data_IF_991546400622
#
_entry.id   IF_991546400622
#
_cell.length_a   1.000
_cell.length_b   1.000
_cell.length_c   1.000
_cell.angle_alpha   90.00
_cell.angle_beta   90.00
_cell.angle_gamma   90.00
#
_symmetry.space_group_name_H-M   'P 1'
#
loop_
_entity.id
_entity.type
_entity.pdbx_description
1 polymer ?
#
# COMPACT_ATOMS: atom_id res chain seq x y z
N UNK A 1 28.16 0.45 -74.98
CA UNK A 1 26.95 0.10 -75.61
C UNK A 1 25.89 0.30 -74.44
N UNK A 2 25.10 1.29 -74.56
CA UNK A 2 23.86 1.49 -73.20
C UNK A 2 22.90 0.21 -73.62
N UNK A 3 22.05 0.04 -72.02
CA UNK A 3 21.08 -0.37 -71.64
C UNK A 3 20.87 -1.33 -70.31
N UNK A 4 19.46 -0.87 -69.58
CA UNK A 4 18.58 -1.59 -69.45
C UNK A 4 18.37 -1.21 -67.84
N UNK A 5 17.63 -0.43 -67.25
CA UNK A 5 16.93 -0.48 -66.10
C UNK A 5 16.11 -1.86 -65.75
N UNK A 6 15.92 -2.02 -64.89
CA UNK A 6 14.91 -2.24 -63.75
C UNK A 6 14.90 -2.22 -62.49
N UNK A 7 14.16 -1.14 -62.41
CA UNK A 7 13.67 -0.47 -60.61
C UNK A 7 12.70 -1.85 -59.95
N UNK A 8 12.87 -1.99 -58.41
CA UNK A 8 11.73 -2.20 -57.84
C UNK A 8 11.94 -1.88 -56.44
N UNK A 9 11.31 -0.80 -56.03
CA UNK A 9 11.28 -0.03 -55.01
C UNK A 9 10.75 -0.97 -53.45
N UNK A 10 11.59 -1.32 -52.38
CA UNK A 10 11.12 -1.59 -51.23
C UNK A 10 10.56 -1.00 -50.33
N UNK A 11 9.55 -0.70 -50.59
CA UNK A 11 8.83 0.13 -49.09
C UNK A 11 9.18 -0.04 -47.97
N UNK A 12 10.52 1.22 -47.27
CA UNK A 12 10.68 1.49 -45.63
C UNK A 12 9.38 1.90 -45.43
N UNK A 13 8.40 1.53 -44.97
CA UNK A 13 7.24 1.63 -44.38
C UNK A 13 7.98 1.69 -42.53
N UNK A 14 7.83 3.01 -42.44
CA UNK A 14 8.48 3.21 -40.62
C UNK A 14 7.26 2.84 -39.87
N UNK A 15 8.13 2.08 -39.18
CA UNK A 15 7.88 1.40 -37.71
C UNK A 15 8.46 2.05 -36.79
N UNK A 16 7.74 3.38 -36.38
CA UNK A 16 7.42 3.81 -35.30
C UNK A 16 7.93 3.33 -33.86
N UNK A 17 9.09 3.50 -33.27
CA UNK A 17 9.11 3.16 -31.68
C UNK A 17 8.17 3.86 -30.70
N UNK A 18 7.21 2.97 -30.61
CA UNK A 18 6.52 3.72 -30.01
C UNK A 18 6.60 3.40 -27.96
N UNK A 19 7.85 4.11 -27.86
CA UNK A 19 8.50 3.73 -26.51
C UNK A 19 7.15 4.40 -25.75
N UNK A 20 6.46 3.52 -25.16
CA UNK A 20 5.38 3.45 -24.09
C UNK A 20 6.01 4.07 -22.39
N UNK A 21 5.89 5.62 -22.64
CA UNK A 21 5.98 5.88 -21.44
C UNK A 21 6.40 5.04 -20.28
N UNK A 22 7.39 4.79 -19.79
CA UNK A 22 7.89 3.71 -18.69
C UNK A 22 8.05 4.77 -17.64
N UNK A 23 7.45 5.90 -17.08
CA UNK A 23 8.67 7.16 -16.38
C UNK A 23 7.05 7.86 -15.91
N UNK A 24 6.55 7.20 -14.96
CA UNK A 24 5.61 8.25 -14.65
C UNK A 24 4.56 7.35 -13.32
N UNK A 25 5.45 6.59 -12.22
CA UNK A 25 5.08 6.38 -10.79
C UNK A 25 6.01 5.20 -9.77
N UNK A 26 7.50 5.74 -10.38
CA UNK A 26 8.64 5.11 -9.90
C UNK A 26 8.74 5.34 -8.47
N UNK A 27 8.03 6.60 -7.70
CA UNK A 27 8.47 7.21 -6.79
C UNK A 27 6.94 7.20 -5.33
N UNK A 28 6.22 6.27 -5.50
CA UNK A 28 4.86 6.20 -4.82
C UNK A 28 5.76 5.78 -3.74
N UNK A 29 5.11 5.92 -2.18
CA UNK A 29 5.41 5.21 -0.81
C UNK A 29 4.50 4.18 -1.01
N UNK A 30 3.52 4.09 -1.45
CA UNK A 30 2.82 3.06 -1.75
C UNK A 30 3.03 1.60 -2.15
N UNK A 31 4.31 1.67 -3.11
CA UNK A 31 4.92 0.42 -3.90
C UNK A 31 5.64 -0.30 -2.63
N UNK A 32 5.46 -1.83 -2.45
CA UNK A 32 5.66 -2.52 -1.48
C UNK A 32 7.69 -2.29 -1.79
N UNK A 33 8.22 -2.59 -1.35
CA UNK A 33 9.96 -2.72 -0.65
C UNK A 33 10.22 -4.07 -0.18
N UNK A 34 9.33 -4.76 0.45
CA UNK A 34 9.88 -6.21 1.02
C UNK A 34 9.23 -7.34 0.33
N UNK A 35 7.78 -6.98 0.43
CA UNK A 35 6.68 -7.81 -0.38
C UNK A 35 6.64 -7.66 -1.70
N UNK A 36 7.15 -8.61 -2.65
CA UNK A 36 6.80 -8.77 -4.20
C UNK A 36 5.89 -9.53 -4.08
N UNK A 37 5.32 -9.12 -5.85
CA UNK A 37 3.92 -9.60 -6.04
C UNK A 37 3.36 -11.22 -5.91
N UNK A 38 4.53 -12.30 -5.99
CA UNK A 38 3.89 -13.69 -5.53
C UNK A 38 3.98 -13.46 -4.19
N UNK A 39 5.20 -12.86 -3.45
CA UNK A 39 4.25 -13.07 -1.97
C UNK A 39 3.36 -12.18 -1.51
N UNK A 40 2.89 -11.49 -1.96
CA UNK A 40 1.87 -11.03 -1.84
C UNK A 40 0.51 -11.66 -2.39
N UNK A 41 0.33 -12.48 -3.39
CA UNK A 41 -0.53 -13.63 -3.49
C UNK A 41 -0.69 -14.83 -2.35
N UNK A 42 1.28 -15.19 -1.76
CA UNK A 42 0.87 -16.10 -0.85
C UNK A 42 -0.07 -15.63 0.62
N UNK A 43 0.43 -14.25 0.66
CA UNK A 43 -0.29 -14.13 1.93
C UNK A 43 -1.42 -13.82 2.10
N UNK A 44 -2.39 -13.31 0.21
CA UNK A 44 -3.99 -13.22 0.34
C UNK A 44 -4.18 -14.83 0.64
N UNK A 45 -3.69 -15.98 -0.18
CA UNK A 45 -3.50 -17.32 0.20
C UNK A 45 -4.32 -17.75 1.43
N UNK A 46 -2.98 -17.70 1.91
CA UNK A 46 -3.09 -17.75 3.78
C UNK A 46 -4.13 -17.27 4.41
N UNK A 47 -4.29 -16.28 3.92
CA UNK A 47 -5.48 -14.90 4.61
C UNK A 47 -6.48 -15.78 4.51
N UNK A 48 -7.19 -16.37 3.30
CA UNK A 48 -8.10 -16.81 2.48
C UNK A 48 -8.58 -18.17 3.17
N UNK A 49 -6.94 -19.13 3.16
CA UNK A 49 -7.23 -20.39 4.08
C UNK A 49 -7.92 -20.38 5.54
N UNK A 50 -7.31 -19.11 6.21
CA UNK A 50 -7.77 -18.97 7.74
C UNK A 50 -9.09 -18.80 8.12
N UNK A 51 -10.19 -18.27 6.85
CA UNK A 51 -10.97 -17.97 7.27
C UNK A 51 -12.37 -18.96 6.78
N UNK A 52 -11.42 -20.00 6.00
CA UNK A 52 -12.20 -21.30 6.19
C UNK A 52 -11.89 -22.63 7.20
N UNK A 53 -13.22 -22.98 7.49
CA UNK A 53 -13.40 -24.12 8.17
C UNK A 53 -12.94 -26.04 7.83
N UNK A 54 -12.94 -25.43 6.75
CA UNK A 54 -12.14 -27.24 5.98
C UNK A 54 -11.53 -26.78 4.65
N UNK A 55 -9.95 -26.56 4.84
CA UNK A 55 -9.38 -26.34 3.57
C UNK A 55 -8.97 -27.96 3.56
N UNK A 56 -8.46 -28.58 2.41
CA UNK A 56 -7.75 -29.77 1.93
C UNK A 56 -7.13 -30.21 3.25
N UNK A 57 -6.15 -29.77 4.08
CA UNK A 57 -5.62 -30.22 5.13
C UNK A 57 -5.49 -30.03 6.61
N UNK A 58 -6.41 -29.05 6.69
CA UNK A 58 -6.82 -28.45 8.11
C UNK A 58 -7.97 -27.02 8.01
N UNK A 59 -7.85 -27.21 9.50
CA UNK A 59 -8.89 -25.49 9.90
C UNK A 59 -8.66 -24.58 9.87
N UNK A 60 -8.57 -23.79 8.96
CA UNK A 60 -8.33 -22.68 9.14
C UNK A 60 -8.85 -21.75 10.05
N UNK A 61 -10.36 -21.64 10.03
CA UNK A 61 -10.39 -20.71 11.33
C UNK A 61 -10.40 -21.31 12.82
N UNK A 62 -10.03 -22.70 13.18
CA UNK A 62 -9.56 -23.36 14.19
C UNK A 62 -7.50 -22.25 14.21
N UNK A 63 -7.12 -22.39 13.63
CA UNK A 63 -5.64 -21.95 13.46
C UNK A 63 -5.97 -20.17 13.57
N UNK A 64 -6.95 -19.41 12.86
CA UNK A 64 -7.17 -18.14 13.14
C UNK A 64 -7.37 -18.04 14.81
N UNK A 65 -8.60 -18.53 15.52
CA UNK A 65 -8.49 -18.45 16.78
C UNK A 65 -7.58 -18.77 17.74
N UNK A 66 -6.80 -20.20 17.57
CA UNK A 66 -5.91 -20.05 18.03
C UNK A 66 -4.63 -18.68 17.90
N UNK A 67 -3.86 -18.33 16.62
CA UNK A 67 -3.22 -16.82 16.88
C UNK A 67 -3.78 -15.96 17.64
N UNK A 68 -5.93 -15.42 17.35
CA UNK A 68 -6.01 -14.52 18.02
C UNK A 68 -5.52 -14.51 19.78
N UNK A 69 -5.68 -16.57 20.08
CA UNK A 69 -5.77 -16.52 21.80
C UNK A 69 -4.54 -16.11 21.71
N UNK A 70 -3.65 -16.31 21.47
CA UNK A 70 -2.24 -16.85 21.32
C UNK A 70 -1.51 -15.23 21.79
N UNK A 71 -0.42 -15.42 22.88
CA UNK A 71 0.17 -13.76 23.55
C UNK A 71 1.10 -13.36 22.85
N UNK A 72 0.75 -12.18 22.10
CA UNK A 72 0.90 -12.17 20.57
C UNK A 72 2.91 -10.76 21.49
N UNK A 73 3.58 -10.67 20.63
CA UNK A 73 3.84 -11.73 19.52
C UNK A 73 4.53 -13.25 19.40
N UNK A 74 5.33 -13.55 20.21
CA UNK A 74 5.54 -14.57 20.50
C UNK A 74 5.05 -15.37 20.83
N UNK A 75 3.48 -15.62 21.53
CA UNK A 75 2.95 -16.77 21.24
C UNK A 75 2.85 -17.37 20.22
N UNK A 76 2.50 -16.58 18.89
CA UNK A 76 1.91 -16.81 17.51
C UNK A 76 3.39 -17.78 16.28
N UNK A 77 4.54 -17.69 17.40
CA UNK A 77 5.32 -18.56 16.78
C UNK A 77 5.10 -20.17 17.22
N UNK A 78 4.46 -20.27 17.97
CA UNK A 78 3.66 -21.51 17.99
C UNK A 78 2.66 -22.45 17.45
N UNK A 79 2.13 -21.17 16.72
CA UNK A 79 0.69 -21.27 15.90
C UNK A 79 1.42 -22.40 15.15
N UNK A 80 0.00 -22.95 14.32
CA UNK A 80 0.41 -23.69 13.68
C UNK A 80 -0.10 -22.75 12.03
N UNK A 81 -1.07 -22.02 11.99
CA UNK A 81 -1.32 -20.99 11.25
C UNK A 81 -0.39 -19.79 10.88
N UNK A 82 0.84 -19.45 11.83
CA UNK A 82 1.80 -19.36 11.52
C UNK A 82 3.15 -19.98 10.86
N UNK A 83 2.92 -21.10 11.08
CA UNK A 83 4.22 -22.57 11.02
C UNK A 83 3.83 -22.11 9.32
N UNK A 84 3.06 -22.23 8.34
CA UNK A 84 2.27 -22.56 7.58
C UNK A 84 2.89 -21.23 6.13
N UNK A 85 2.31 -20.20 7.24
CA UNK A 85 2.77 -18.71 6.93
C UNK A 85 3.68 -18.17 6.31
N UNK A 86 4.90 -18.91 7.40
CA UNK A 86 6.43 -18.86 7.61
C UNK A 86 6.96 -19.65 6.42
N UNK A 87 6.80 -21.10 6.23
CA UNK A 87 6.73 -21.85 4.89
C UNK A 87 6.94 -20.93 3.99
N UNK A 88 5.36 -20.59 3.85
CA UNK A 88 5.15 -20.08 2.30
C UNK A 88 5.94 -18.74 2.15
N UNK A 89 6.35 -17.69 2.88
CA UNK A 89 7.16 -16.29 2.99
C UNK A 89 8.97 -16.56 3.34
N UNK A 90 9.04 -18.46 3.69
CA UNK A 90 10.41 -18.96 3.66
C UNK A 90 11.52 -17.46 2.93
N UNK A 91 11.55 -17.46 1.24
CA UNK A 91 12.55 -16.74 0.83
C UNK A 91 12.11 -15.21 0.82
N UNK A 92 11.63 -14.66 2.08
CA UNK A 92 10.98 -13.22 1.88
C UNK A 92 11.58 -13.19 3.52
N UNK A 93 11.71 -14.33 4.90
CA UNK A 93 12.50 -14.04 5.54
C UNK A 93 13.71 -14.27 5.66
N UNK A 94 14.62 -15.27 5.06
CA UNK A 94 15.70 -15.37 4.60
C UNK A 94 16.65 -16.01 5.81
N UNK A 95 17.50 -15.73 5.79
CA UNK A 95 18.64 -15.90 7.19
C UNK A 95 18.00 -14.76 8.74
N UNK A 96 17.21 -14.03 8.26
CA UNK A 96 17.31 -12.75 9.19
C UNK A 96 15.58 -13.41 10.10
N UNK A 97 16.21 -13.47 11.56
CA UNK A 97 16.01 -13.35 12.88
C UNK A 97 14.37 -12.71 12.94
N UNK A 98 15.26 -11.28 12.91
CA UNK A 98 13.87 -10.10 12.79
C UNK A 98 12.79 -10.19 11.95
N UNK A 99 12.79 -10.88 10.76
CA UNK A 99 12.09 -11.32 9.47
C UNK A 99 11.22 -11.52 10.33
N UNK A 100 11.86 -13.14 10.54
CA UNK A 100 11.14 -14.65 11.14
C UNK A 100 9.70 -13.74 12.23
N UNK A 101 10.56 -12.86 13.27
CA UNK A 101 9.41 -11.80 14.63
C UNK A 101 8.34 -11.57 13.55
N UNK A 102 8.65 -10.58 12.52
CA UNK A 102 7.87 -9.51 11.81
C UNK A 102 6.97 -10.39 11.08
N UNK A 103 6.78 -11.74 10.43
CA UNK A 103 5.88 -12.62 10.19
C UNK A 103 5.02 -13.19 11.37
N UNK A 104 5.71 -13.36 12.48
CA UNK A 104 5.47 -13.70 13.16
C UNK A 104 3.83 -12.28 14.01
N UNK A 105 4.39 -11.27 13.81
CA UNK A 105 3.69 -10.32 14.58
C UNK A 105 2.66 -9.98 13.37
N UNK A 106 3.06 -10.06 11.86
CA UNK A 106 1.44 -10.03 10.63
C UNK A 106 0.98 -11.03 11.02
N UNK A 107 1.11 -12.28 11.43
CA UNK A 107 0.12 -13.24 11.47
C UNK A 107 -0.38 -12.87 12.46
N UNK A 108 -0.26 -12.56 13.73
CA UNK A 108 -0.45 -12.53 15.18
C UNK A 108 -1.91 -10.97 14.78
N UNK A 109 -1.66 -10.33 14.38
CA UNK A 109 -2.00 -8.80 13.65
C UNK A 109 -3.02 -9.18 12.50
N UNK A 110 -3.24 -10.12 11.02
CA UNK A 110 -3.76 -10.02 10.34
C UNK A 110 -4.86 -11.78 10.98
N UNK A 111 -4.82 -12.43 12.07
CA UNK A 111 -5.85 -12.83 12.54
C UNK A 111 -6.89 -12.18 13.33
N UNK A 112 -6.77 -10.85 13.34
CA UNK A 112 -7.55 -9.90 13.44
C UNK A 112 -8.54 -9.61 12.58
N UNK A 113 -8.22 -8.95 11.29
CA UNK A 113 -8.33 -8.91 9.97
C UNK A 113 -9.92 -9.94 9.71
N UNK A 114 -11.07 -8.91 9.41
CA UNK A 114 -12.14 -9.42 8.88
C UNK A 114 -11.95 -9.97 7.49
N UNK A 115 -11.63 -9.28 6.53
CA UNK A 115 -11.59 -9.25 4.94
C UNK A 115 -10.23 -8.76 4.58
N UNK A 116 -9.70 -9.16 3.32
CA UNK A 116 -8.38 -8.32 2.53
C UNK A 116 -9.40 -7.09 1.79
N UNK A 117 -8.32 -5.99 1.58
CA UNK A 117 -9.13 -5.14 0.73
C UNK A 117 -7.80 -4.49 0.19
N UNK A 118 -7.67 -4.88 -1.10
CA UNK A 118 -6.21 -4.17 -1.71
C UNK A 118 -6.11 -2.86 -2.35
N UNK A 119 -7.19 -2.00 -2.28
CA UNK A 119 -7.55 -1.00 -2.59
C UNK A 119 -6.56 0.62 -2.93
N UNK A 120 -6.02 0.32 -1.22
CA UNK A 120 -5.23 0.88 -1.28
C UNK A 120 -3.71 1.02 0.05
N UNK A 121 -3.13 1.61 0.33
CA UNK A 121 -2.48 1.33 1.20
C UNK A 121 -2.58 0.98 2.39
N UNK A 122 -2.29 0.58 3.55
CA UNK A 122 -2.78 0.23 4.58
C UNK A 122 -2.56 1.17 5.74
N UNK A 123 -1.91 1.96 5.47
CA UNK A 123 -1.87 3.52 6.30
C UNK A 123 -2.67 4.34 5.57
N UNK A 124 -2.99 4.30 4.32
CA UNK A 124 -3.71 5.12 3.93
C UNK A 124 -5.18 4.80 4.34
N UNK A 125 -5.41 3.47 4.11
CA UNK A 125 -6.61 3.42 4.41
C UNK A 125 -6.89 3.57 6.18
N UNK A 126 -6.19 3.48 7.48
CA UNK A 126 -5.95 4.05 8.42
C UNK A 126 -7.05 5.52 8.51
N UNK A 127 -6.25 6.87 7.45
CA UNK A 127 -6.44 8.04 7.56
C UNK A 127 -7.94 8.38 6.74
N UNK A 128 -8.51 6.83 6.30
CA UNK A 128 -10.04 7.61 5.68
C UNK A 128 -11.08 7.52 6.78
N UNK A 129 -12.26 8.33 6.21
CA UNK A 129 -13.13 8.53 7.00
C UNK A 129 -14.18 7.59 6.85
N UNK A 130 -14.40 7.50 8.56
CA UNK A 130 -15.39 5.99 9.20
C UNK A 130 -16.46 5.94 7.80
N UNK A 131 -17.38 7.59 7.62
CA UNK A 131 -18.29 7.15 6.69
C UNK A 131 -18.14 8.62 6.05
N UNK A 132 -18.96 8.69 4.71
CA UNK A 132 -19.02 9.78 3.77
C UNK A 132 -19.21 10.85 4.73
N UNK A 133 -19.25 11.94 4.66
CA UNK A 133 -19.56 13.37 5.20
C UNK A 133 -19.00 13.60 6.49
N UNK A 134 -18.05 12.68 7.32
CA UNK A 134 -17.24 12.54 8.14
C UNK A 134 -16.21 12.87 8.66
N UNK A 135 -15.77 14.13 8.92
CA UNK A 135 -14.10 14.26 9.18
C UNK A 135 -13.01 13.28 10.60
N UNK A 136 -14.42 12.42 10.87
CA UNK A 136 -13.63 11.04 11.51
C UNK A 136 -13.07 10.06 11.00
N UNK A 137 -11.96 10.23 10.90
CA UNK A 137 -11.08 9.01 10.30
C UNK A 137 -11.09 7.64 11.24
N UNK A 138 -10.95 6.92 9.87
CA UNK A 138 -10.63 5.19 11.26
C UNK A 138 -9.91 4.95 12.07
N UNK A 139 -8.71 5.74 12.15
CA UNK A 139 -7.69 5.78 13.62
C UNK A 139 -7.08 7.29 13.21
N UNK A 140 -7.42 7.61 14.16
CA UNK A 140 -6.97 9.34 14.67
C UNK A 140 -5.78 9.94 14.51
N UNK A 141 -5.44 10.92 13.97
CA UNK A 141 -3.94 11.24 13.82
C UNK A 141 -3.07 11.02 14.97
N UNK A 142 -3.60 11.31 16.27
CA UNK A 142 -3.05 11.23 17.70
C UNK A 142 -2.41 10.06 17.45
N UNK A 143 -3.37 8.70 17.66
CA UNK A 143 -3.48 7.39 17.27
C UNK A 143 -2.26 6.82 16.77
N UNK A 144 -2.63 7.50 15.34
CA UNK A 144 -1.43 7.28 14.41
C UNK A 144 -0.10 7.45 14.58
N UNK A 145 0.17 8.67 15.40
CA UNK A 145 1.47 9.33 15.62
C UNK A 145 1.98 8.17 16.77
N UNK A 146 1.40 7.31 17.78
CA UNK A 146 1.69 6.34 18.53
C UNK A 146 1.97 5.64 18.03
N UNK A 147 1.54 4.61 16.70
CA UNK A 147 1.48 3.81 15.69
C UNK A 147 3.31 4.17 15.32
N UNK A 148 3.70 4.72 14.93
CA UNK A 148 4.66 5.29 14.07
C UNK A 148 5.67 6.13 15.55
N UNK A 149 5.76 5.99 16.50
CA UNK A 149 5.83 6.36 17.52
C UNK A 149 6.41 4.86 18.29
N UNK A 150 5.92 3.81 17.78
CA UNK A 150 6.40 2.41 18.60
C UNK A 150 7.70 1.94 18.97
N UNK A 151 8.18 1.64 19.92
CA UNK A 151 9.50 1.54 20.23
C UNK A 151 10.39 -0.22 19.89
N UNK A 152 8.51 -1.12 20.49
CA UNK A 152 8.84 -2.50 20.51
C UNK A 152 8.22 -2.79 19.95
N UNK A 153 8.47 -4.54 19.46
CA UNK A 153 7.79 -5.58 18.79
C UNK A 153 6.18 -5.56 19.14
N UNK A 154 6.63 -5.47 20.48
CA UNK A 154 4.76 -5.92 21.07
C UNK A 154 3.96 -4.62 21.12
N UNK A 155 4.89 -3.54 21.73
CA UNK A 155 3.44 -2.39 21.14
C UNK A 155 3.59 -1.96 19.72
N UNK A 156 3.85 -2.63 19.04
CA UNK A 156 3.76 -2.11 17.66
C UNK A 156 2.52 -2.95 17.38
N UNK A 157 3.03 -4.50 17.51
CA UNK A 157 1.94 -5.83 17.36
C UNK A 157 0.51 -4.85 18.27
N UNK A 158 0.43 -4.96 19.36
CA UNK A 158 -1.00 -4.36 19.68
C UNK A 158 -0.97 -3.30 19.55
N UNK A 159 -0.36 -2.22 18.75
CA UNK A 159 -1.22 -0.94 18.22
C UNK A 159 -2.05 -1.18 16.86
N UNK A 160 -1.15 -1.87 15.92
CA UNK A 160 -1.69 -2.58 14.78
C UNK A 160 -2.36 -3.42 14.99
N UNK A 161 -3.12 -4.35 15.89
CA UNK A 161 -4.20 -5.24 16.42
C UNK A 161 -5.58 -4.48 16.36
N UNK A 162 -5.06 -3.31 17.49
CA UNK A 162 -6.36 -2.19 17.22
C UNK A 162 -6.50 -1.71 16.03
N UNK A 163 -5.75 -1.40 15.18
CA UNK A 163 -5.46 -0.65 13.98
C UNK A 163 -6.67 -1.32 12.89
N UNK A 164 -6.13 -2.46 12.58
CA UNK A 164 -6.70 -3.69 11.91
C UNK A 164 -8.22 -3.81 12.58
N UNK A 165 -8.45 -4.07 13.68
CA UNK A 165 -9.81 -4.14 14.88
C UNK A 165 -10.73 -3.38 14.38
N UNK A 166 -10.14 -1.98 14.54
CA UNK A 166 -11.49 -0.90 13.61
C UNK A 166 -11.42 -0.64 12.03
N UNK A 167 -10.52 -1.01 11.81
CA UNK A 167 -11.44 -1.39 9.99
C UNK A 167 -12.35 -2.47 9.93
N UNK A 168 -12.53 -3.31 10.83
CA UNK A 168 -13.39 -4.56 10.80
C UNK A 168 -13.89 -4.94 9.44
N UNK A 169 -15.41 -4.38 9.27
CA UNK A 169 -15.77 -5.12 8.07
C UNK A 169 -15.15 -4.34 6.85
N UNK A 170 -14.70 -2.97 7.03
CA UNK A 170 -13.78 -2.38 5.81
C UNK A 170 -12.59 -3.04 5.13
N UNK A 171 -12.18 -4.20 5.89
CA UNK A 171 -11.19 -5.00 5.13
C UNK A 171 -10.01 -3.54 5.57
N UNK A 172 -8.60 -4.66 5.28
CA UNK A 172 -7.22 -4.02 5.24
C UNK A 172 -6.78 -4.46 4.18
N UNK A 173 -5.44 -4.05 3.67
CA UNK A 173 -4.49 -4.41 2.28
C UNK A 173 -3.33 -5.03 3.60
N UNK A 174 -3.79 -6.35 3.43
CA UNK A 174 -2.19 -7.20 3.89
C UNK A 174 -1.61 -7.16 3.52
N UNK A 175 -1.09 -7.58 1.88
CA UNK A 175 0.04 -7.36 1.48
C UNK A 175 1.08 -5.59 2.00
N UNK A 176 0.60 -4.82 2.01
CA UNK A 176 0.73 -3.13 2.55
C UNK A 176 1.19 -3.28 3.39
N UNK A 177 0.57 -3.65 5.10
CA UNK A 177 0.34 -4.35 6.00
C UNK A 177 1.59 -4.75 6.57
N UNK A 178 2.22 -6.23 5.87
CA UNK A 178 3.48 -6.98 6.01
C UNK A 178 4.34 -6.45 5.51
N UNK A 179 4.22 -5.62 4.55
CA UNK A 179 5.31 -4.51 3.70
C UNK A 179 6.18 -3.75 5.19
N UNK A 180 5.05 -2.90 5.57
CA UNK A 180 5.36 -2.00 7.06
C UNK A 180 5.97 -2.61 7.83
N UNK A 181 5.32 -3.79 8.14
CA UNK A 181 5.50 -4.33 9.54
C UNK A 181 7.61 -4.95 9.38
N UNK A 182 7.54 -5.34 8.28
CA UNK A 182 8.99 -6.10 7.96
C UNK A 182 10.00 -4.83 7.78
N UNK A 183 9.34 -3.71 7.45
CA UNK A 183 10.49 -2.42 7.10
C UNK A 183 11.09 -2.41 8.85
N UNK A 184 9.40 -1.79 9.45
CA UNK A 184 9.78 -1.48 10.71
C UNK A 184 10.75 -2.70 11.60
N UNK A 185 10.50 -3.91 11.52
CA UNK A 185 11.52 -5.03 12.01
C UNK A 185 13.01 -4.78 11.60
N UNK A 186 13.22 -4.34 9.86
CA UNK A 186 14.63 -4.45 9.41
C UNK A 186 15.45 -2.91 10.27
N UNK A 187 14.71 -1.97 10.49
CA UNK A 187 14.69 -0.39 10.96
C UNK A 187 15.06 -0.51 12.75
N UNK A 188 13.88 -1.53 13.62
CA UNK A 188 14.52 -1.88 14.76
C UNK A 188 15.62 -2.44 14.94
N UNK A 189 15.84 -3.87 14.25
CA UNK A 189 16.84 -4.88 14.43
C UNK A 189 18.16 -3.73 14.46
N UNK A 190 18.14 -2.67 13.11
CA UNK A 190 19.35 -1.94 12.78
C UNK A 190 19.70 -0.81 14.14
N UNK A 191 18.55 -0.46 14.55
CA UNK A 191 18.68 -0.07 15.97
C UNK A 191 19.19 -0.34 17.32
N UNK A 192 18.60 -1.87 17.62
CA UNK A 192 19.20 -2.69 18.23
C UNK A 192 20.80 -3.38 18.30
N UNK A 193 20.93 -3.30 17.10
CA UNK A 193 22.70 -3.31 16.62
C UNK A 193 23.42 -2.15 16.25
N UNK A 194 23.17 -0.85 16.36
CA UNK A 194 23.79 0.31 16.47
C UNK A 194 24.18 0.71 14.76
N UNK A 195 23.22 0.07 13.89
CA UNK A 195 23.75 -0.14 12.24
C UNK A 195 23.15 1.41 11.57
N UNK A 196 24.10 1.66 10.82
CA UNK A 196 23.25 2.59 9.96
C UNK A 196 21.69 2.92 9.37
N UNK A 197 21.35 3.65 9.91
CA UNK A 197 19.63 3.81 9.16
C UNK A 197 19.56 4.01 7.68
N UNK A 198 18.28 3.87 7.09
CA UNK A 198 17.97 3.56 5.87
C UNK A 198 18.15 4.92 5.33
N UNK A 199 19.32 5.24 4.14
CA UNK A 199 19.44 6.55 3.98
C UNK A 199 18.48 7.41 3.09
N UNK A 200 18.02 6.35 2.39
CA UNK A 200 16.40 7.24 1.46
C UNK A 200 15.33 7.64 2.71
N UNK A 201 15.21 8.68 2.83
CA UNK A 201 14.08 8.59 4.05
C UNK A 201 12.82 8.10 3.65
N UNK A 202 12.18 8.29 2.33
CA UNK A 202 11.25 7.36 1.58
C UNK A 202 11.30 5.95 1.67
N UNK A 203 11.89 5.54 2.43
CA UNK A 203 12.51 3.52 2.12
C UNK A 203 12.00 3.69 3.57
N UNK A 204 11.80 4.51 4.61
CA UNK A 204 11.71 4.16 6.23
C UNK A 204 10.68 3.98 6.53
N UNK A 205 10.17 3.27 7.50
CA UNK A 205 8.99 2.87 7.63
C UNK A 205 7.57 4.73 7.89
N UNK A 206 8.09 4.80 8.83
CA UNK A 206 7.43 5.52 9.59
C UNK A 206 7.10 6.87 8.72
N UNK A 207 8.10 6.96 7.99
CA UNK A 207 7.96 8.34 6.54
C UNK A 207 7.00 7.71 5.20
N UNK A 208 7.53 6.50 4.83
CA UNK A 208 6.09 6.43 4.10
C UNK A 208 4.92 5.74 4.48
N UNK A 209 4.49 5.36 5.75
CA UNK A 209 3.12 5.55 6.37
C UNK A 209 2.73 6.87 6.59
N UNK A 210 3.57 7.48 6.72
CA UNK A 210 2.94 8.97 7.12
C UNK A 210 2.44 9.87 6.04
N UNK A 211 3.13 9.72 4.74
CA UNK A 211 2.85 10.18 3.30
C UNK A 211 1.55 9.23 3.06
N UNK A 212 1.45 8.03 3.04
CA UNK A 212 -0.09 7.76 2.46
C UNK A 212 -1.32 7.97 3.65
N UNK A 213 -1.02 7.94 4.72
CA UNK A 213 -2.10 8.42 5.63
C UNK A 213 -2.70 9.41 5.51
N UNK A 214 -1.88 10.48 4.95
CA UNK A 214 -2.00 11.59 4.75
C UNK A 214 -2.43 12.08 3.38
N UNK A 215 -2.25 11.07 2.58
CA UNK A 215 -2.61 11.03 0.78
C UNK A 215 -4.11 11.81 0.61
N UNK A 216 -5.09 11.57 1.65
CA UNK A 216 -6.17 11.82 1.56
C UNK A 216 -6.55 13.46 1.53
N UNK A 217 -5.56 13.88 2.79
CA UNK A 217 -5.81 15.10 2.87
C UNK A 217 -5.65 16.16 1.72
N UNK A 218 -5.15 15.61 0.28
CA UNK A 218 -4.92 16.48 -0.59
C UNK A 218 -5.86 15.69 -1.95
N UNK A 219 -7.16 16.04 -1.80
CA UNK A 219 -8.33 16.08 -2.34
C UNK A 219 -8.69 17.58 -3.12
N UNK A 220 -8.21 18.17 -3.96
CA UNK A 220 -8.14 19.75 -4.38
C UNK A 220 -10.11 19.51 -3.56
N UNK A 221 -10.60 20.62 -2.97
CA UNK A 221 -11.46 21.10 -2.61
C UNK A 221 -11.93 21.13 -3.76
N UNK A 222 -13.83 21.19 -4.07
CA UNK A 222 -14.52 21.18 -5.13
C UNK A 222 -15.53 22.20 -5.64
N UNK A 223 -14.09 23.38 -5.33
CA UNK A 223 -14.97 24.61 -5.48
C UNK A 223 -13.72 25.61 -6.14
N UNK A 224 -12.81 25.13 -7.21
CA UNK A 224 -12.46 25.98 -8.22
C UNK A 224 -13.20 25.29 -9.32
N UNK A 225 -13.98 25.24 -9.93
CA UNK A 225 -14.25 25.79 -11.10
C UNK A 225 -14.20 26.67 -12.09
N UNK A 226 -12.95 26.47 -13.05
CA UNK A 226 -12.78 27.68 -13.22
C UNK A 226 -13.64 28.46 -13.72
N UNK A 227 -13.46 29.12 -13.63
CA UNK A 227 -14.77 30.29 -14.43
C UNK A 227 -14.31 30.76 -15.54
N UNK A 228 -15.71 30.39 -16.46
CA UNK A 228 -15.65 30.94 -17.98
C UNK A 228 -14.97 32.54 -18.37
N UNK A 229 -14.18 32.61 -19.11
CA UNK A 229 -13.99 33.74 -19.20
C UNK A 229 -15.12 35.16 -19.75
N UNK A 230 -15.03 36.47 -19.38
CA UNK A 230 -15.80 37.32 -19.89
C UNK A 230 -15.32 37.43 -20.78
N UNK A 231 -16.37 37.48 -21.72
CA UNK A 231 -16.34 38.07 -23.52
C UNK A 231 -16.47 39.80 -23.33
N UNK A 232 -14.69 40.28 -22.99
CA UNK A 232 -14.53 41.57 -23.46
C UNK A 232 -14.18 41.41 -24.93
N UNK A 233 -15.52 41.90 -25.69
CA UNK A 233 -15.78 41.66 -27.21
C UNK A 233 -15.68 43.85 -27.18
N UNK A 234 -14.58 44.74 -26.73
CA UNK A 234 -14.80 45.93 -26.62
C UNK A 234 -13.96 45.77 -28.67
N UNK A 235 -15.30 46.50 -29.55
CA UNK A 235 -14.78 46.87 -30.44
C UNK A 235 -16.03 48.43 -31.20
N UNK A 236 -15.35 49.37 -30.53
CA UNK A 236 -15.84 50.26 -31.35
C UNK A 236 -15.22 50.96 -32.04
N UNK A 237 -15.38 51.94 -33.87
CA UNK A 237 -16.62 52.70 -33.96
C UNK A 237 -16.88 52.58 -35.41
N UNK A 238 -17.72 53.11 -35.94
CA UNK A 238 -18.67 53.64 -37.02
C UNK A 238 -19.69 53.86 -36.68
N UNK A 239 -20.81 55.34 -36.68
CA UNK A 239 -20.87 56.52 -37.33
C UNK A 239 -22.00 56.43 -37.97
N UNK A 240 -22.64 57.98 -38.36
CA UNK A 240 -23.94 57.91 -38.91
C UNK A 240 -25.24 57.28 -38.90
N UNK A 241 -26.16 57.45 -38.64
CA UNK A 241 -26.84 59.06 -38.95
C UNK A 241 -28.37 59.11 -38.48
N UNK A 242 -28.67 60.37 -38.73
CA UNK A 242 -29.94 60.80 -37.70
C UNK A 242 -30.92 60.60 -38.11
N UNK A 243 -32.33 60.61 -37.31
CA UNK A 243 -33.80 60.74 -37.60
C UNK A 243 -34.43 61.79 -38.10
N UNK A 244 -35.80 61.46 -39.22
CA UNK A 244 -37.05 62.48 -39.39
C UNK A 244 -37.95 61.45 -39.42
#
# INVERSE_FOLDING_TARGET
MDKGSRENGNKESGRKENGHNEKGYKNSTATPLVINPPAAQKIETWFGALQNRHNDTHNGRAERAALRRAAAPYGALTCQGFMRLSNMLAEVIGDKQHRLLGVAIFAAVAAHADKSDDKKSFAAQLGEPVSAGNDRRYLSELRFERLLRAQTPEELCRLLIRAVTIRGDAGVNLPSLADGILLWMDEWHARQHNLPAQHNPLKRNAVRWACEYNQITQEPAPDEAPSSPQDANGNHPTDNKEPA
#
